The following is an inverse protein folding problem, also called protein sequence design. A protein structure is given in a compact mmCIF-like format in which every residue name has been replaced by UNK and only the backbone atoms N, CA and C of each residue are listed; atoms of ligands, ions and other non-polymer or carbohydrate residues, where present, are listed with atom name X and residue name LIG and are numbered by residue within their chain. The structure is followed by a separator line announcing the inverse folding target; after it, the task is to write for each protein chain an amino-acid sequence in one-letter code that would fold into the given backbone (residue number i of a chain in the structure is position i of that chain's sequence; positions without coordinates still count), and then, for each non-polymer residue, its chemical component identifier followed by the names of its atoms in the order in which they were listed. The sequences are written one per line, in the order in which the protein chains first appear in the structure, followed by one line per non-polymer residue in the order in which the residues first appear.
data_IF_951284638883
#
_entry.id   IF_951284638883
#
_cell.length_a   1.000
_cell.length_b   1.000
_cell.length_c   1.000
_cell.angle_alpha   90.00
_cell.angle_beta   90.00
_cell.angle_gamma   90.00
#
_symmetry.space_group_name_H-M   'P 1'
#
loop_
_entity.id
_entity.type
_entity.pdbx_description
1 polymer ?
#
# COMPACT_ATOMS: atom_id res chain seq x y z
N UNK A 1 52.94 -17.44 -26.44
CA UNK A 1 52.42 -16.02 -25.83
C UNK A 1 51.17 -15.76 -26.67
N UNK A 2 50.35 -15.68 -27.66
CA UNK A 2 49.02 -15.43 -28.58
C UNK A 2 47.99 -15.59 -27.77
N UNK A 3 48.07 -17.03 -27.32
CA UNK A 3 46.92 -18.10 -26.27
C UNK A 3 46.79 -16.73 -25.41
N UNK A 4 47.94 -16.23 -24.07
CA UNK A 4 47.52 -15.87 -23.26
C UNK A 4 47.15 -14.29 -23.39
N UNK A 5 47.84 -13.46 -24.42
CA UNK A 5 46.75 -12.53 -24.91
C UNK A 5 45.44 -12.29 -25.18
N UNK A 6 45.09 -13.96 -25.70
CA UNK A 6 43.67 -13.39 -26.17
C UNK A 6 42.87 -14.06 -25.28
N UNK A 7 43.29 -14.54 -23.77
CA UNK A 7 42.74 -14.82 -22.59
C UNK A 7 42.48 -13.85 -21.54
N UNK A 8 43.45 -12.90 -21.81
CA UNK A 8 43.63 -11.63 -20.64
C UNK A 8 42.91 -10.75 -21.50
N UNK A 9 42.35 -10.61 -23.13
CA UNK A 9 41.80 -10.07 -23.54
C UNK A 9 40.24 -10.03 -23.22
N UNK A 10 40.35 -11.22 -23.23
CA UNK A 10 38.41 -11.79 -23.17
C UNK A 10 37.97 -11.66 -21.30
N UNK A 11 39.15 -11.71 -20.84
CA UNK A 11 39.19 -11.23 -19.08
C UNK A 11 38.50 -9.60 -18.69
N UNK A 12 39.32 -8.93 -19.62
CA UNK A 12 38.72 -7.19 -19.72
C UNK A 12 37.83 -6.71 -20.21
N UNK A 13 37.52 -7.97 -21.54
CA UNK A 13 36.19 -7.48 -21.70
C UNK A 13 34.89 -8.19 -21.33
N UNK A 14 34.82 -9.11 -20.45
CA UNK A 14 34.23 -9.86 -19.49
C UNK A 14 34.25 -8.66 -18.21
N UNK A 15 35.05 -7.78 -18.00
CA UNK A 15 34.88 -6.49 -16.45
C UNK A 15 34.17 -5.56 -17.33
N UNK A 16 34.11 -5.33 -18.87
CA UNK A 16 33.76 -4.39 -18.70
C UNK A 16 31.86 -4.26 -18.82
N UNK A 17 31.87 -5.68 -19.35
CA UNK A 17 30.49 -5.97 -18.99
C UNK A 17 29.77 -5.86 -18.33
N UNK A 18 30.56 -5.82 -16.56
CA UNK A 18 29.58 -6.18 -15.20
C UNK A 18 29.74 -4.71 -14.53
N UNK A 19 30.40 -3.54 -15.45
CA UNK A 19 30.91 -2.33 -14.97
C UNK A 19 29.92 -0.82 -15.83
N UNK A 20 28.79 -1.99 -16.41
CA UNK A 20 27.33 -0.55 -16.96
C UNK A 20 26.84 -0.55 -15.37
N UNK A 21 27.30 0.54 -14.69
CA UNK A 21 26.79 0.97 -13.28
C UNK A 21 25.27 1.72 -14.10
N UNK A 22 23.67 1.68 -13.48
CA UNK A 22 23.22 2.48 -14.04
C UNK A 22 22.64 4.18 -13.30
N UNK A 23 23.38 4.68 -14.37
CA UNK A 23 23.35 6.19 -14.05
C UNK A 23 22.07 6.23 -13.86
N UNK A 24 21.93 6.63 -12.13
CA UNK A 24 20.75 7.34 -11.49
C UNK A 24 20.82 8.46 -12.37
N UNK A 25 19.71 9.12 -13.14
CA UNK A 25 19.26 10.00 -13.97
C UNK A 25 18.49 11.68 -13.11
N UNK A 26 19.67 11.70 -12.32
CA UNK A 26 19.19 12.91 -11.33
C UNK A 26 18.49 13.99 -12.80
N UNK A 27 17.55 14.25 -12.29
CA UNK A 27 16.88 15.62 -13.22
C UNK A 27 16.82 15.79 -14.23
N UNK A 28 16.01 14.66 -15.05
CA UNK A 28 15.01 15.46 -16.19
C UNK A 28 13.80 15.21 -16.03
N UNK A 29 13.36 16.22 -15.95
CA UNK A 29 11.42 16.56 -15.82
C UNK A 29 10.73 15.82 -17.29
N UNK A 30 10.64 14.38 -15.94
CA UNK A 30 9.43 12.96 -16.44
C UNK A 30 8.25 14.49 -16.55
N UNK A 31 7.88 14.37 -17.51
CA UNK A 31 6.14 14.54 -17.70
C UNK A 31 5.60 13.96 -16.85
N UNK A 32 4.27 14.62 -16.52
CA UNK A 32 3.74 14.64 -15.23
C UNK A 32 2.47 13.86 -15.38
N UNK A 33 2.64 12.77 -16.36
CA UNK A 33 1.87 11.75 -16.32
C UNK A 33 1.81 10.63 -14.87
N UNK A 34 1.20 11.37 -14.30
CA UNK A 34 1.08 10.69 -12.42
C UNK A 34 0.53 9.26 -12.45
N UNK A 35 1.13 8.33 -13.37
CA UNK A 35 0.32 7.30 -12.72
C UNK A 35 0.99 7.15 -11.47
N UNK A 36 0.22 7.83 -10.45
CA UNK A 36 0.23 7.49 -9.33
C UNK A 36 0.52 6.09 -8.47
N UNK A 37 1.41 5.37 -8.55
CA UNK A 37 1.91 3.86 -8.41
C UNK A 37 1.39 4.06 -6.89
N UNK A 38 -0.15 3.71 -6.67
CA UNK A 38 -0.54 3.18 -5.04
C UNK A 38 -0.13 2.37 -4.38
N UNK A 39 1.44 2.07 -5.24
CA UNK A 39 2.37 0.64 -4.36
C UNK A 39 2.78 1.03 -3.11
N UNK A 40 2.67 2.26 -3.11
CA UNK A 40 3.86 2.69 -1.58
C UNK A 40 2.93 2.56 -0.67
N UNK A 41 1.55 3.19 -0.66
CA UNK A 41 0.27 2.98 0.29
C UNK A 41 -0.33 1.68 0.28
N UNK A 42 -0.40 0.88 1.55
CA UNK A 42 -1.61 0.01 1.28
C UNK A 42 -2.69 0.32 1.66
N UNK A 43 -3.38 0.51 0.48
CA UNK A 43 -5.11 1.00 -0.07
C UNK A 43 -5.44 -0.33 -0.33
N UNK A 44 -6.92 -0.54 0.88
CA UNK A 44 -8.20 -1.66 0.17
C UNK A 44 -9.19 -1.41 -0.22
N UNK A 45 -9.36 -1.77 -1.38
CA UNK A 45 -10.44 -1.18 -2.49
C UNK A 45 -11.07 -2.42 -2.45
N UNK A 46 -12.43 -2.03 -1.98
CA UNK A 46 -13.50 -2.83 -2.17
C UNK A 46 -14.64 -3.14 -3.33
N UNK A 47 -14.23 -4.34 -4.20
CA UNK A 47 -14.85 -3.85 -5.51
C UNK A 47 -16.52 -4.45 -5.47
N UNK A 48 -17.58 -4.52 -6.29
CA UNK A 48 -18.75 -4.57 -6.46
C UNK A 48 -19.16 -5.88 -6.24
N UNK A 49 -18.41 -6.59 -6.83
CA UNK A 49 -18.42 -8.09 -6.96
C UNK A 49 -18.17 -8.75 -5.08
N UNK A 50 -17.66 -8.36 -4.80
CA UNK A 50 -16.94 -8.81 -3.36
C UNK A 50 -17.88 -8.35 -2.35
N UNK A 51 -19.09 -7.28 -2.59
CA UNK A 51 -20.17 -6.72 -1.99
C UNK A 51 -21.43 -7.97 -2.29
N UNK A 52 -21.40 -8.79 -3.36
CA UNK A 52 -22.41 -9.42 -3.78
C UNK A 52 -22.44 -10.95 -3.04
N UNK A 53 -21.36 -11.25 -2.83
CA UNK A 53 -20.73 -12.22 -2.52
C UNK A 53 -21.53 -12.97 -0.87
N UNK A 54 -22.45 -13.37 -0.68
CA UNK A 54 -22.87 -14.25 0.86
C UNK A 54 -23.35 -12.90 1.86
N UNK A 55 -23.59 -12.01 2.03
CA UNK A 55 -24.36 -11.34 3.04
C UNK A 55 -25.47 -10.22 2.61
N UNK A 56 -26.25 -10.40 3.10
CA UNK A 56 -27.65 -9.93 3.26
C UNK A 56 -27.14 -8.31 4.37
N UNK A 57 -25.84 -7.79 4.48
CA UNK A 57 -25.52 -6.81 5.53
C UNK A 57 -25.77 -5.52 4.58
N UNK A 58 -27.17 -5.03 4.87
CA UNK A 58 -27.75 -3.34 4.47
C UNK A 58 -26.98 -2.08 5.96
N UNK A 59 -25.75 -2.69 6.41
CA UNK A 59 -25.25 -2.09 7.40
C UNK A 59 -24.04 -1.68 7.07
N UNK A 60 -23.75 0.03 6.67
CA UNK A 60 -22.56 0.63 6.16
C UNK A 60 -21.16 -0.17 7.55
N UNK A 61 -21.91 -0.19 8.29
CA UNK A 61 -20.93 -0.64 9.74
C UNK A 61 -19.94 -1.68 8.78
N UNK A 62 -21.12 -2.94 8.12
CA UNK A 62 -19.63 -4.16 8.22
C UNK A 62 -18.97 -3.50 7.06
N UNK A 63 -19.43 -2.82 5.93
CA UNK A 63 -18.84 -2.11 5.22
C UNK A 63 -17.00 -1.69 4.87
N UNK A 64 -17.69 -1.17 6.17
CA UNK A 64 -16.49 -0.29 6.43
C UNK A 64 -15.34 -0.95 7.00
N UNK A 65 -15.48 -2.01 8.18
CA UNK A 65 -15.56 -3.24 8.92
C UNK A 65 -14.59 -4.36 7.48
N UNK A 66 -15.05 -4.42 6.64
CA UNK A 66 -14.80 -5.26 6.12
C UNK A 66 -13.42 -5.16 4.92
N UNK A 67 -12.87 -3.98 5.61
CA UNK A 67 -11.03 -3.72 5.38
C UNK A 67 -10.23 -5.08 5.61
N UNK A 68 -9.97 -6.06 5.15
CA UNK A 68 -9.77 -7.47 5.51
C UNK A 68 -8.36 -7.62 5.99
N UNK A 69 -8.21 -5.92 7.03
CA UNK A 69 -6.93 -5.85 7.78
C UNK A 69 -6.95 -7.34 9.22
N UNK A 70 -5.52 -7.83 8.77
CA UNK A 70 -5.73 -9.23 10.06
C UNK A 70 -5.19 -8.22 11.03
N UNK A 71 -4.91 -7.48 11.76
CA UNK A 71 -4.66 -6.97 12.68
C UNK A 71 -6.01 -6.36 13.22
N UNK A 72 -7.01 -5.28 12.48
CA UNK A 72 -8.10 -5.40 13.51
C UNK A 72 -8.76 -6.17 13.39
N UNK A 73 -9.00 -7.15 12.51
CA UNK A 73 -9.71 -8.88 12.68
C UNK A 73 -9.21 -8.96 13.98
N UNK A 74 -8.23 -9.81 14.14
CA UNK A 74 -7.55 -10.69 15.36
C UNK A 74 -7.77 -9.75 16.80
N UNK A 75 -7.95 -8.46 16.08
CA UNK A 75 -8.04 -6.98 17.97
C UNK A 75 -9.62 -7.82 18.33
N UNK A 76 -10.69 -8.28 17.61
CA UNK A 76 -12.35 -8.08 18.06
C UNK A 76 -12.42 -9.21 18.89
N UNK A 77 -11.47 -10.37 18.54
CA UNK A 77 -11.39 -11.34 19.20
C UNK A 77 -10.31 -12.37 20.12
N UNK A 78 -9.34 -11.58 19.93
CA UNK A 78 -7.85 -11.89 20.84
C UNK A 78 -7.15 -10.88 21.92
N UNK A 79 -7.53 -9.88 21.43
CA UNK A 79 -6.91 -8.54 22.45
C UNK A 79 -8.22 -8.01 23.60
N UNK A 80 -9.58 -8.62 23.85
CA UNK A 80 -10.54 -8.75 24.66
C UNK A 80 -10.44 -7.00 24.91
N UNK A 81 -10.45 -6.59 26.58
CA UNK A 81 -10.08 -4.75 26.64
C UNK A 81 -9.35 -4.01 25.89
N UNK A 82 -8.31 -4.67 25.31
CA UNK A 82 -7.18 -4.28 24.61
C UNK A 82 -7.89 -4.01 23.07
N UNK A 83 -7.39 -2.94 22.59
CA UNK A 83 -8.31 -2.32 20.76
C UNK A 83 -6.71 -1.99 20.28
N UNK A 84 -6.87 -2.62 19.23
CA UNK A 84 -5.80 -2.35 17.89
C UNK A 84 -6.12 -0.45 17.34
N UNK A 85 -5.23 0.31 17.23
CA UNK A 85 -5.07 1.13 16.27
C UNK A 85 -4.22 1.53 15.14
N UNK A 86 -5.07 1.35 13.89
CA UNK A 86 -4.66 1.83 12.88
C UNK A 86 -3.65 2.80 12.87
N UNK A 87 -1.76 2.66 12.55
CA UNK A 87 -0.88 3.17 12.96
C UNK A 87 -0.98 3.87 14.27
N UNK A 88 -1.60 3.62 15.29
CA UNK A 88 -1.68 3.83 16.52
C UNK A 88 -2.44 5.14 16.90
N UNK A 89 -3.39 5.92 16.25
CA UNK A 89 -3.98 7.10 15.62
C UNK A 89 -5.12 6.62 16.61
N UNK A 90 -5.64 7.41 17.05
CA UNK A 90 -7.15 7.40 17.54
C UNK A 90 -8.66 7.78 16.80
N UNK A 91 -9.59 7.71 16.97
CA UNK A 91 -10.65 7.73 15.75
C UNK A 91 -11.08 9.23 15.78
N UNK A 92 -10.67 10.08 16.49
CA UNK A 92 -10.75 11.36 15.49
C UNK A 92 -9.88 11.42 14.49
N UNK A 93 -8.67 10.67 14.25
CA UNK A 93 -7.56 11.47 13.49
C UNK A 93 -7.76 10.27 12.18
N UNK A 94 -8.94 9.73 12.40
CA UNK A 94 -9.39 8.98 10.78
C UNK A 94 -10.69 9.02 10.03
N UNK A 95 -10.26 9.62 9.30
CA UNK A 95 -11.62 10.05 8.68
C UNK A 95 -11.93 9.45 7.61
N UNK A 96 -13.13 9.34 7.91
CA UNK A 96 -14.90 8.66 7.01
C UNK A 96 -15.25 9.12 6.43
N UNK A 97 -15.57 8.79 4.68
CA UNK A 97 -15.98 9.78 4.01
C UNK A 97 -17.31 8.45 3.11
N UNK A 98 -18.64 8.70 2.92
CA UNK A 98 -19.36 7.99 2.31
C UNK A 98 -19.86 9.18 1.24
N UNK A 99 -19.99 8.32 -0.06
CA UNK A 99 -19.83 9.05 -1.57
C UNK A 99 -19.09 10.46 -1.09
N UNK A 100 -18.21 10.61 -0.87
CA UNK A 100 -17.54 12.25 -0.34
C UNK A 100 -18.17 13.15 0.62
N UNK A 101 -19.05 12.64 1.13
CA UNK A 101 -19.51 13.06 2.41
C UNK A 101 -18.90 12.62 3.63
N UNK A 102 -18.19 14.08 4.85
CA UNK A 102 -18.06 13.08 6.14
C UNK A 102 -18.77 12.44 6.78
N UNK A 103 -18.51 11.05 7.39
CA UNK A 103 -19.36 10.72 8.14
C UNK A 103 -18.75 10.62 9.77
N UNK A 104 -17.74 11.22 10.09
CA UNK A 104 -17.69 11.23 11.48
C UNK A 104 -18.20 12.38 12.17
N UNK A 105 -18.84 12.28 13.56
CA UNK A 105 -19.36 13.24 14.33
C UNK A 105 -18.42 14.50 14.39
N UNK A 106 -19.51 15.40 13.91
CA UNK A 106 -18.68 16.91 14.04
C UNK A 106 -18.33 17.40 15.47
N UNK A 107 -18.80 17.13 16.57
CA UNK A 107 -18.43 17.12 17.25
C UNK A 107 -16.69 16.86 18.07
N UNK A 108 -17.17 15.22 18.14
CA UNK A 108 -15.84 14.55 18.59
C UNK A 108 -14.52 14.39 17.68
N UNK A 109 -15.25 14.48 16.21
CA UNK A 109 -14.62 14.24 15.06
C UNK A 109 -14.31 12.63 14.97
N UNK A 110 -14.88 11.61 15.50
CA UNK A 110 -14.64 9.93 15.65
C UNK A 110 -15.71 9.75 14.80
N UNK A 111 -15.30 8.47 14.23
CA UNK A 111 -15.86 7.51 13.68
C UNK A 111 -16.41 6.25 14.59
N UNK A 112 -17.96 6.09 14.25
CA UNK A 112 -18.20 5.44 15.41
C UNK A 112 -19.01 4.10 14.28
N UNK A 113 -18.83 2.57 13.97
CA UNK A 113 -19.04 1.29 13.08
C UNK A 113 -19.66 0.66 13.79
#
# INVERSE_FOLDING_TARGET
MRRILIVLALLVYIGQLSAQEEVKKDTVYADDSVDVEYSAMPVITISASDLESDQESQDISGLLSASRDPFVSTAGYTFGPARYRIRGYDSENTLVTINGLIANDVESGRAYW
#
